data_IF_301056821910
#
_entry.id   IF_301056821910
#
_cell.length_a   1.000
_cell.length_b   1.000
_cell.length_c   1.000
_cell.angle_alpha   90.00
_cell.angle_beta   90.00
_cell.angle_gamma   90.00
#
_symmetry.space_group_name_H-M   'P 1'
#
loop_
_entity.id
_entity.type
_entity.pdbx_description
1 polymer ?
#
# COMPACT_ATOMS: atom_id res chain seq x y z
N UNK A 1 -4.65 -43.29 -28.07
CA UNK A 1 -5.63 -44.15 -27.36
C UNK A 1 -5.94 -43.44 -26.59
N UNK A 2 -7.42 -42.37 -27.06
CA UNK A 2 -8.90 -42.34 -26.95
C UNK A 2 -9.06 -42.05 -25.75
N UNK A 3 -9.95 -41.54 -24.65
CA UNK A 3 -11.27 -41.16 -24.94
C UNK A 3 -11.51 -39.82 -24.10
N UNK A 4 -11.85 -38.58 -24.30
CA UNK A 4 -13.14 -38.88 -25.19
C UNK A 4 -14.36 -38.27 -23.88
N UNK A 5 -14.83 -36.94 -23.25
CA UNK A 5 -16.54 -36.20 -23.61
C UNK A 5 -17.03 -36.54 -22.89
N UNK A 6 -17.59 -35.77 -21.76
CA UNK A 6 -19.35 -35.92 -21.94
C UNK A 6 -19.54 -34.18 -20.90
N UNK A 7 -20.65 -33.70 -21.50
CA UNK A 7 -20.67 -32.36 -21.17
C UNK A 7 -22.45 -32.34 -20.18
N UNK A 8 -22.57 -31.18 -19.94
CA UNK A 8 -23.75 -30.97 -19.74
C UNK A 8 -24.64 -30.27 -18.56
N UNK A 9 -24.46 -29.13 -18.09
CA UNK A 9 -25.95 -28.84 -17.17
C UNK A 9 -26.02 -27.45 -17.30
N UNK A 10 -26.99 -26.81 -18.11
CA UNK A 10 -27.68 -25.96 -17.89
C UNK A 10 -28.89 -25.22 -17.05
N UNK A 11 -28.81 -24.15 -16.34
CA UNK A 11 -29.73 -24.33 -15.77
C UNK A 11 -30.98 -22.68 -16.76
N UNK A 12 -31.73 -22.55 -17.16
CA UNK A 12 -32.45 -21.43 -17.72
C UNK A 12 -33.08 -21.26 -16.56
N UNK A 13 -33.11 -19.53 -16.55
CA UNK A 13 -34.08 -18.74 -16.01
C UNK A 13 -34.79 -17.65 -16.37
N UNK A 14 -35.80 -17.72 -16.35
CA UNK A 14 -37.01 -17.74 -17.34
C UNK A 14 -36.95 -16.09 -17.40
N UNK A 15 -37.45 -15.55 -18.68
CA UNK A 15 -38.04 -14.15 -18.98
C UNK A 15 -39.17 -14.15 -19.13
N UNK A 16 -39.97 -12.87 -18.47
CA UNK A 16 -40.84 -12.27 -18.27
C UNK A 16 -41.07 -11.02 -19.22
N UNK A 17 -42.23 -11.68 -20.19
CA UNK A 17 -42.98 -10.69 -21.08
C UNK A 17 -44.06 -9.73 -20.46
N UNK A 18 -43.97 -8.39 -20.47
CA UNK A 18 -45.08 -7.59 -20.65
C UNK A 18 -45.22 -6.97 -21.88
N UNK A 19 -46.29 -6.95 -22.31
CA UNK A 19 -46.46 -6.34 -23.91
C UNK A 19 -47.34 -5.27 -23.31
N UNK A 20 -47.53 -5.03 -25.09
CA UNK A 20 -48.53 -3.25 -25.21
C UNK A 20 -47.69 -2.10 -25.35
N UNK A 21 -47.83 -1.49 -26.33
CA UNK A 21 -48.65 -1.50 -27.44
C UNK A 21 -48.56 -0.35 -28.71
N UNK A 22 -48.70 -0.49 -30.03
CA UNK A 22 -49.01 0.29 -30.94
C UNK A 22 -48.22 1.85 -30.97
N UNK A 23 -47.94 2.44 -32.62
CA UNK A 23 -48.94 2.24 -33.91
C UNK A 23 -47.52 2.99 -34.90
N UNK A 24 -47.90 2.72 -35.89
CA UNK A 24 -46.99 3.22 -37.14
C UNK A 24 -47.29 4.44 -37.52
N UNK A 25 -47.14 5.60 -38.63
CA UNK A 25 -47.20 6.10 -39.80
C UNK A 25 -45.92 7.26 -40.70
N UNK A 26 -45.95 6.80 -41.82
CA UNK A 26 -44.92 7.67 -43.00
C UNK A 26 -45.07 8.74 -42.95
N UNK A 27 -43.65 9.18 -42.62
CA UNK A 27 -42.69 10.35 -44.05
C UNK A 27 -43.65 11.80 -44.42
N UNK A 28 -43.06 12.90 -44.93
CA UNK A 28 -41.11 12.95 -45.24
C UNK A 28 -41.08 14.37 -44.76
N UNK A 29 -39.89 14.85 -44.81
CA UNK A 29 -38.98 16.20 -45.10
C UNK A 29 -38.70 16.80 -43.61
N UNK A 30 -37.69 17.19 -43.86
CA UNK A 30 -36.62 18.48 -44.40
C UNK A 30 -35.20 18.44 -43.97
N UNK A 31 -33.93 18.73 -44.83
CA UNK A 31 -32.72 19.03 -44.56
C UNK A 31 -32.41 19.76 -42.76
N UNK A 32 -31.64 19.24 -42.75
CA UNK A 32 -30.25 20.24 -42.25
C UNK A 32 -29.06 19.56 -41.46
N UNK A 33 -27.41 19.35 -42.55
CA UNK A 33 -26.42 18.69 -42.01
C UNK A 33 -25.89 19.70 -40.77
N UNK A 34 -24.71 19.05 -39.88
CA UNK A 34 -23.95 19.16 -39.07
C UNK A 34 -22.91 18.38 -39.23
N UNK A 35 -21.85 18.08 -39.58
CA UNK A 35 -20.56 17.70 -39.55
C UNK A 35 -20.49 17.50 -37.85
N UNK A 36 -19.88 15.85 -37.36
CA UNK A 36 -19.15 15.69 -36.75
C UNK A 36 -18.40 14.37 -36.86
N UNK A 37 -16.99 14.42 -37.20
CA UNK A 37 -16.29 13.16 -36.81
C UNK A 37 -16.19 12.13 -35.64
N UNK A 38 -16.20 10.22 -36.02
CA UNK A 38 -16.15 9.30 -35.60
C UNK A 38 -15.53 9.71 -34.05
N UNK A 39 -16.29 9.49 -33.13
CA UNK A 39 -15.83 9.01 -31.68
C UNK A 39 -15.87 8.01 -31.77
N UNK A 40 -14.36 7.19 -31.42
CA UNK A 40 -14.04 5.84 -30.52
C UNK A 40 -14.71 5.80 -29.28
N UNK A 41 -15.72 4.73 -29.16
CA UNK A 41 -16.04 4.88 -27.63
C UNK A 41 -14.98 4.66 -26.59
N UNK A 42 -15.15 5.73 -25.79
CA UNK A 42 -14.29 5.51 -24.49
C UNK A 42 -14.39 4.40 -23.29
N UNK A 43 -13.25 3.42 -23.26
CA UNK A 43 -13.43 2.42 -22.44
C UNK A 43 -13.78 3.30 -21.19
N UNK A 44 -14.79 2.40 -20.38
CA UNK A 44 -15.33 2.47 -19.49
C UNK A 44 -14.51 2.09 -18.22
N UNK A 45 -14.02 2.80 -17.81
CA UNK A 45 -13.43 2.93 -16.22
C UNK A 45 -13.66 1.99 -15.47
N UNK A 46 -13.30 1.00 -14.74
CA UNK A 46 -13.99 -0.26 -14.43
C UNK A 46 -13.86 0.54 -12.81
N UNK A 47 -15.43 0.40 -12.73
CA UNK A 47 -16.26 0.72 -11.15
C UNK A 47 -15.89 -0.92 -10.34
N UNK A 48 -14.78 -1.01 -9.85
CA UNK A 48 -15.12 -1.83 -8.44
C UNK A 48 -14.52 -1.34 -7.45
N UNK A 49 -15.69 -0.86 -6.76
CA UNK A 49 -15.07 -0.27 -5.21
C UNK A 49 -15.30 -1.23 -4.54
N UNK A 50 -14.28 -1.47 -3.71
CA UNK A 50 -13.88 -2.28 -2.43
C UNK A 50 -13.82 -3.87 -2.82
N UNK A 51 -12.39 -3.74 -3.03
CA UNK A 51 -11.39 -5.34 -2.59
C UNK A 51 -11.03 -4.78 -1.43
N UNK A 52 -12.12 -4.91 0.06
CA UNK A 52 -11.70 -5.04 1.41
C UNK A 52 -10.27 -6.04 1.66
N UNK A 53 -9.18 -5.63 0.63
CA UNK A 53 -8.18 -6.27 0.16
C UNK A 53 -7.58 -6.62 2.12
N UNK A 54 -7.59 -7.42 2.58
CA UNK A 54 -7.03 -8.01 4.13
C UNK A 54 -5.48 -7.38 4.14
N UNK A 55 -5.16 -6.94 4.91
CA UNK A 55 -3.67 -6.58 5.57
C UNK A 55 -2.79 -7.70 5.92
N UNK A 56 -2.05 -8.27 5.15
CA UNK A 56 -1.56 -9.74 5.49
C UNK A 56 0.27 -9.54 5.66
N UNK A 57 0.96 -9.67 6.61
CA UNK A 57 2.26 -9.51 6.66
C UNK A 57 2.87 -11.16 7.05
N UNK A 58 3.68 -11.30 6.07
CA UNK A 58 4.00 -12.93 5.33
C UNK A 58 5.22 -13.40 5.89
N UNK A 59 5.78 -14.00 6.44
CA UNK A 59 7.47 -14.54 6.53
C UNK A 59 7.55 -15.82 5.79
N UNK A 60 8.83 -15.52 4.67
CA UNK A 60 9.03 -16.34 3.71
C UNK A 60 10.48 -16.91 3.92
N UNK A 61 10.41 -18.31 5.03
CA UNK A 61 12.20 -19.05 4.36
C UNK A 61 12.39 -18.94 2.91
N UNK A 62 13.91 -19.03 2.22
CA UNK A 62 14.50 -18.71 1.26
C UNK A 62 14.67 -19.85 1.05
N UNK A 63 14.88 -20.74 -0.46
CA UNK A 63 16.20 -21.83 -0.22
C UNK A 63 17.73 -21.45 -0.26
N UNK A 64 17.83 -19.88 -0.27
CA UNK A 64 18.99 -19.36 -0.13
C UNK A 64 19.39 -18.77 0.87
N UNK A 65 19.11 -19.47 2.03
CA UNK A 65 18.63 -18.88 3.71
C UNK A 65 18.53 -17.55 3.99
N UNK A 66 18.02 -17.17 3.22
CA UNK A 66 17.38 -15.24 3.02
C UNK A 66 16.03 -15.71 3.87
N UNK A 67 16.01 -14.13 4.42
CA UNK A 67 14.26 -14.32 4.85
C UNK A 67 13.71 -13.33 4.32
N UNK A 68 12.59 -13.29 3.82
CA UNK A 68 11.29 -12.30 2.98
C UNK A 68 9.96 -12.55 4.24
N UNK A 69 9.82 -11.05 4.11
CA UNK A 69 8.75 -10.10 4.80
C UNK A 69 8.05 -9.45 3.87
N UNK A 70 6.61 -10.38 3.34
CA UNK A 70 6.01 -9.32 2.80
C UNK A 70 4.82 -9.19 3.19
N UNK A 71 4.45 -7.63 3.27
CA UNK A 71 3.26 -6.89 3.42
C UNK A 71 2.51 -6.92 2.72
N UNK A 72 1.34 -7.68 2.25
CA UNK A 72 0.11 -6.97 1.64
C UNK A 72 -0.48 -6.07 1.71
N UNK A 73 -1.27 -4.70 1.30
CA UNK A 73 -1.75 -3.94 1.24
C UNK A 73 -3.33 -3.96 0.29
N UNK A 74 -3.86 -3.29 0.13
CA UNK A 74 -4.55 -2.98 -1.33
C UNK A 74 -3.88 -1.76 -1.79
N UNK A 75 -3.25 -2.14 -3.42
CA UNK A 75 -2.77 -1.58 -4.03
C UNK A 75 -1.25 -1.36 -4.46
N UNK A 76 -0.89 -1.89 -2.92
CA UNK A 76 0.65 -1.52 -2.54
C UNK A 76 1.20 -2.90 -1.98
N UNK A 77 2.93 -3.06 -2.13
CA UNK A 77 3.20 -4.08 -1.20
C UNK A 77 4.50 -3.75 -1.09
N UNK A 78 4.93 -4.00 0.50
CA UNK A 78 6.25 -3.47 0.93
C UNK A 78 7.05 -5.25 1.33
N UNK A 79 7.94 -5.18 0.96
CA UNK A 79 8.87 -6.27 0.94
C UNK A 79 10.18 -6.01 1.77
N UNK A 80 10.46 -6.65 2.63
CA UNK A 80 11.75 -7.19 3.32
C UNK A 80 12.57 -7.91 3.51
N UNK A 81 13.37 -7.61 2.37
CA UNK A 81 14.59 -9.25 1.91
C UNK A 81 15.85 -8.67 2.95
N UNK A 82 16.08 -9.91 3.93
CA UNK A 82 17.44 -10.33 4.76
C UNK A 82 17.76 -11.16 4.35
N UNK A 83 19.37 -10.78 4.41
CA UNK A 83 20.32 -11.72 3.64
C UNK A 83 21.65 -11.36 4.53
N UNK A 84 22.03 -12.75 4.64
CA UNK A 84 23.69 -12.46 5.03
C UNK A 84 24.95 -12.07 3.82
N UNK A 85 25.48 -11.24 4.40
CA UNK A 85 26.81 -10.90 3.36
C UNK A 85 28.15 -10.70 4.10
N UNK A 86 28.55 -11.37 2.83
CA UNK A 86 30.12 -11.93 3.83
C UNK A 86 30.83 -10.66 3.26
N UNK A 87 31.60 -10.04 4.27
CA UNK A 87 32.15 -9.24 4.45
C UNK A 87 34.15 -10.04 4.06
N UNK A 88 34.87 -8.93 3.56
CA UNK A 88 36.18 -9.30 2.82
C UNK A 88 37.41 -9.75 3.54
N UNK A 89 36.72 -9.24 4.86
CA UNK A 89 37.65 -9.72 6.22
C UNK A 89 37.20 -11.13 6.58
N UNK A 90 36.44 -11.50 6.04
CA UNK A 90 35.59 -13.13 7.00
C UNK A 90 34.63 -13.10 7.88
N UNK A 91 33.95 -11.80 7.92
CA UNK A 91 33.05 -11.55 9.01
C UNK A 91 31.69 -11.68 8.12
N UNK A 92 30.21 -11.67 8.80
CA UNK A 92 29.46 -11.64 8.23
C UNK A 92 28.52 -10.44 9.09
N UNK A 93 27.49 -10.45 7.83
CA UNK A 93 26.61 -9.13 8.56
C UNK A 93 25.23 -9.48 7.69
N UNK A 94 23.98 -9.59 8.47
CA UNK A 94 22.51 -9.42 7.94
C UNK A 94 22.61 -8.25 7.33
N UNK A 95 21.68 -7.87 6.39
CA UNK A 95 21.29 -6.98 5.40
C UNK A 95 19.60 -6.97 5.21
N UNK A 96 18.97 -6.05 5.63
CA UNK A 96 17.45 -6.17 5.16
C UNK A 96 17.57 -4.74 4.00
N UNK A 97 17.03 -5.48 2.65
CA UNK A 97 16.47 -4.24 1.53
C UNK A 97 14.93 -4.17 1.80
N UNK A 98 14.41 -2.99 1.52
CA UNK A 98 13.20 -2.68 1.34
C UNK A 98 12.88 -1.82 0.50
N UNK A 99 11.76 -3.14 -0.52
CA UNK A 99 11.16 -2.48 -1.78
C UNK A 99 9.84 -2.30 -1.95
N UNK A 100 9.23 -1.52 -2.04
CA UNK A 100 7.92 -0.74 -2.05
C UNK A 100 7.39 -1.00 -3.56
N UNK A 101 6.24 -1.18 -3.91
CA UNK A 101 5.44 -1.65 -5.40
C UNK A 101 4.14 -1.23 -5.38
N UNK A 102 3.70 -0.93 -6.10
CA UNK A 102 2.06 -0.42 -6.11
C UNK A 102 1.72 0.42 -7.47
N UNK A 103 0.52 0.92 -7.03
CA UNK A 103 -0.73 1.82 -8.29
C UNK A 103 -0.88 3.38 -7.58
N UNK A 104 0.51 3.95 -7.93
CA UNK A 104 0.13 5.10 -7.33
C UNK A 104 -0.91 5.93 -7.43
N UNK A 105 -1.11 6.81 -6.49
CA UNK A 105 -2.47 7.74 -6.67
C UNK A 105 -2.07 8.95 -7.56
N UNK A 106 -2.64 8.90 -8.83
CA UNK A 106 -2.61 9.60 -9.44
C UNK A 106 -2.86 11.28 -8.71
N UNK A 107 -2.12 12.75 -8.88
CA UNK A 107 -2.09 13.83 -8.02
C UNK A 107 -3.45 14.18 -8.52
N UNK A 108 -3.95 13.81 -9.75
CA UNK A 108 -5.13 14.97 -9.65
C UNK A 108 -6.48 14.08 -8.95
N UNK A 109 -6.15 12.59 -7.74
CA UNK A 109 -6.76 11.78 -7.80
C UNK A 109 -6.86 12.17 -6.33
N UNK A 110 -6.00 12.58 -5.56
CA UNK A 110 -5.80 13.19 -4.62
C UNK A 110 -7.02 14.13 -3.52
N UNK A 111 -7.45 13.72 -2.75
CA UNK A 111 -8.66 14.36 -1.94
C UNK A 111 -7.88 16.01 -1.78
N UNK A 112 -8.61 16.98 -1.89
CA UNK A 112 -8.23 18.15 -1.86
C UNK A 112 -8.12 18.97 -0.72
N UNK A 113 -8.88 18.56 0.19
CA UNK A 113 -8.97 19.17 2.12
C UNK A 113 -9.18 18.01 2.52
N UNK A 114 -9.39 18.22 3.62
CA UNK A 114 -9.25 17.36 5.10
C UNK A 114 -8.36 16.46 5.34
N UNK A 115 -8.20 16.17 6.72
CA UNK A 115 -7.28 14.98 7.03
C UNK A 115 -7.63 13.42 7.53
N UNK A 116 -6.59 12.90 7.00
CA UNK A 116 -6.48 11.41 6.82
C UNK A 116 -5.68 10.67 7.54
N UNK A 117 -6.37 9.73 8.52
CA UNK A 117 -5.20 8.68 9.16
C UNK A 117 -5.13 7.04 8.61
N UNK A 118 -4.31 7.02 8.28
CA UNK A 118 -4.25 5.74 7.79
C UNK A 118 -3.39 4.57 9.11
N UNK A 119 -3.87 3.69 9.41
CA UNK A 119 -3.70 2.67 10.31
C UNK A 119 -3.17 1.25 9.93
N UNK A 120 -2.41 0.80 9.91
CA UNK A 120 -1.83 -0.55 9.87
C UNK A 120 -0.69 -1.30 10.37
N UNK A 121 0.56 -1.97 9.62
CA UNK A 121 1.62 -2.63 10.46
C UNK A 121 3.26 -1.93 10.03
N UNK A 122 4.07 -2.11 11.11
CA UNK A 122 5.24 -2.36 10.59
C UNK A 122 5.97 -3.10 11.06
N UNK A 123 7.47 -3.28 10.27
CA UNK A 123 8.09 -4.73 10.28
C UNK A 123 9.99 -4.24 10.26
N UNK A 124 10.57 -5.30 11.22
CA UNK A 124 12.01 -4.56 10.56
C UNK A 124 12.20 -6.36 10.39
N UNK A 125 13.80 -6.55 10.77
CA UNK A 125 14.21 -7.89 10.16
C UNK A 125 14.13 -8.95 11.19
N UNK A 126 13.59 -8.84 12.48
CA UNK A 126 13.28 -9.64 13.63
C UNK A 126 11.75 -10.09 13.45
N UNK A 127 10.91 -9.32 12.78
CA UNK A 127 9.39 -9.27 13.07
C UNK A 127 9.42 -11.03 11.96
N UNK A 128 8.45 -11.51 13.08
CA UNK A 128 7.98 -12.89 13.00
C UNK A 128 6.99 -12.96 13.04
N UNK A 129 5.55 -12.85 12.05
CA UNK A 129 3.90 -12.98 12.16
C UNK A 129 3.48 -13.93 12.95
N UNK A 130 4.27 -14.85 12.80
CA UNK A 130 3.61 -16.31 13.26
C UNK A 130 3.85 -17.01 14.25
N UNK A 131 5.16 -16.62 15.30
CA UNK A 131 5.76 -16.91 15.91
C UNK A 131 5.47 -16.13 17.51
N UNK A 132 4.77 -16.12 18.26
CA UNK A 132 4.69 -14.69 18.93
C UNK A 132 5.03 -15.21 20.60
N UNK A 133 5.71 -16.61 20.27
CA UNK A 133 5.84 -17.40 22.40
C UNK A 133 7.00 -17.74 22.29
N UNK A 134 8.22 -17.59 21.37
CA UNK A 134 9.53 -17.65 21.62
C UNK A 134 10.83 -17.27 21.93
N UNK A 135 10.46 -15.65 21.09
CA UNK A 135 11.77 -14.35 21.29
C UNK A 135 10.50 -13.10 21.67
N UNK A 136 11.00 -12.21 22.93
CA UNK A 136 10.76 -10.86 22.84
C UNK A 136 11.61 -10.09 21.72
N UNK A 137 10.72 -10.15 20.58
CA UNK A 137 10.99 -9.48 18.96
C UNK A 137 10.35 -9.73 18.05
N UNK A 138 9.36 -10.83 18.15
CA UNK A 138 8.60 -11.13 16.93
C UNK A 138 7.34 -10.50 16.23
N UNK A 139 6.85 -9.08 17.35
CA UNK A 139 5.37 -9.43 16.57
C UNK A 139 5.32 -7.94 15.98
N UNK A 140 4.41 -7.92 14.76
CA UNK A 140 4.47 -6.33 14.15
C UNK A 140 4.03 -5.28 14.96
N UNK A 141 4.78 -4.34 14.40
CA UNK A 141 4.83 -2.79 15.28
C UNK A 141 3.54 -2.56 14.28
N UNK A 142 2.66 -1.51 15.03
CA UNK A 142 1.68 -0.50 14.58
C UNK A 142 2.06 0.83 14.23
N UNK A 143 1.42 0.59 12.70
CA UNK A 143 1.17 2.54 12.33
C UNK A 143 0.31 3.12 12.36
N UNK A 144 0.39 4.31 12.62
CA UNK A 144 -1.04 5.86 12.86
C UNK A 144 -0.08 6.84 11.75
N UNK A 145 -0.37 7.27 11.09
CA UNK A 145 0.05 7.84 9.80
C UNK A 145 -1.27 9.25 9.40
N UNK A 146 -1.25 10.25 9.75
CA UNK A 146 -2.20 11.28 8.86
C UNK A 146 -1.55 11.82 7.74
N UNK A 147 -2.30 12.29 6.75
CA UNK A 147 -2.35 13.04 5.69
C UNK A 147 -2.79 14.18 5.87
N UNK A 148 -2.31 15.45 5.80
CA UNK A 148 -3.14 16.83 6.08
C UNK A 148 -3.26 17.09 4.19
N UNK A 149 -4.24 17.45 3.78
CA UNK A 149 -4.78 17.55 2.18
C UNK A 149 -5.21 18.86 2.32
N UNK A 150 -5.14 19.70 3.38
CA UNK A 150 -5.65 21.07 3.32
C UNK A 150 -4.06 22.03 3.59
N UNK A 151 -2.88 21.64 4.28
CA UNK A 151 -1.72 21.77 4.68
C UNK A 151 -0.28 21.29 3.65
N UNK A 152 -0.91 20.30 2.46
CA UNK A 152 -0.51 19.41 2.17
C UNK A 152 1.06 18.96 2.64
N UNK A 153 0.57 18.43 4.08
CA UNK A 153 1.62 17.51 4.72
C UNK A 153 1.50 16.32 5.36
N UNK A 154 2.37 15.57 6.08
CA UNK A 154 2.14 14.15 6.14
C UNK A 154 3.09 13.99 7.74
N UNK A 155 2.87 13.53 8.69
CA UNK A 155 3.13 13.06 9.56
C UNK A 155 2.61 11.66 10.48
N UNK A 156 3.26 11.12 11.39
CA UNK A 156 3.20 9.67 11.88
C UNK A 156 3.82 9.15 12.92
N UNK A 157 3.72 7.83 13.33
CA UNK A 157 4.30 7.34 14.39
C UNK A 157 4.44 5.18 14.27
N UNK A 158 5.66 4.88 14.72
CA UNK A 158 5.12 3.49 14.97
C UNK A 158 5.67 3.41 16.08
N UNK A 159 4.96 2.54 17.00
CA UNK A 159 4.33 1.91 18.09
C UNK A 159 4.93 0.28 18.39
N UNK A 160 4.87 -0.09 19.38
CA UNK A 160 5.59 -1.00 19.37
C UNK A 160 6.13 -2.47 18.55
N UNK A 161 6.91 -1.90 17.90
CA UNK A 161 7.85 -2.07 16.94
C UNK A 161 9.15 -2.92 17.76
N UNK A 162 8.99 -4.01 18.04
CA UNK A 162 10.27 -4.68 19.56
C UNK A 162 11.59 -4.18 18.95
N UNK A 163 12.06 -2.97 19.36
CA UNK A 163 13.34 -2.45 19.63
C UNK A 163 13.73 -2.30 20.90
N UNK A 164 15.03 -2.06 20.99
CA UNK A 164 16.50 -1.83 22.51
C UNK A 164 15.26 -0.52 22.82
N UNK A 165 14.74 0.56 21.97
CA UNK A 165 14.30 1.58 22.43
C UNK A 165 12.42 1.70 22.37
N UNK A 166 11.92 2.63 22.38
CA UNK A 166 10.54 2.80 22.16
C UNK A 166 10.22 3.05 20.98
N UNK A 167 9.09 4.05 20.83
CA UNK A 167 7.91 4.61 19.66
C UNK A 167 9.04 5.42 18.60
N UNK A 168 8.84 4.98 17.40
CA UNK A 168 9.35 5.64 16.17
C UNK A 168 8.55 7.03 16.13
N UNK A 169 8.69 8.04 15.92
CA UNK A 169 8.00 9.64 15.40
C UNK A 169 8.71 9.34 13.72
N UNK A 170 7.56 9.61 12.77
CA UNK A 170 7.61 9.82 11.49
C UNK A 170 7.36 11.21 11.30
N UNK A 171 8.52 12.04 11.56
CA UNK A 171 8.14 13.67 11.09
C UNK A 171 7.38 14.32 10.56
N UNK A 172 7.06 15.26 10.77
CA UNK A 172 6.40 16.08 9.44
C UNK A 172 7.35 16.00 8.09
N UNK A 173 6.44 16.29 6.97
CA UNK A 173 7.17 16.61 5.56
C UNK A 173 5.75 17.57 5.14
N UNK A 174 6.35 17.60 3.61
CA UNK A 174 5.70 17.91 2.66
C UNK A 174 4.84 17.18 1.82
N UNK A 175 4.00 17.24 1.24
CA UNK A 175 2.79 16.26 0.60
C UNK A 175 3.31 16.78 -1.40
N UNK A 176 4.69 15.81 -1.93
CA UNK A 176 5.21 16.28 -3.06
C UNK A 176 5.54 14.99 -3.79
N UNK A 177 6.04 15.47 -4.96
CA UNK A 177 6.20 14.37 -5.68
C UNK A 177 7.59 13.69 -5.54
N UNK A 178 7.51 12.54 -5.35
CA UNK A 178 8.96 11.56 -4.98
C UNK A 178 9.26 10.24 -5.85
N UNK A 179 10.67 10.18 -5.89
CA UNK A 179 10.89 9.15 -6.36
C UNK A 179 11.01 7.86 -5.55
N UNK A 180 10.18 6.86 -5.14
CA UNK A 180 10.05 5.79 -4.69
C UNK A 180 10.10 4.33 -5.50
N UNK A 181 11.10 3.86 -4.96
CA UNK A 181 12.01 2.20 -5.45
C UNK A 181 11.69 2.41 -6.98
N UNK A 182 12.28 3.30 -7.99
CA UNK A 182 11.81 3.89 -9.61
C UNK A 182 10.75 4.05 -9.56
N UNK A 183 9.60 4.45 -8.67
CA UNK A 183 8.80 4.53 -9.26
C UNK A 183 7.97 6.29 -8.39
N UNK A 184 7.61 7.12 -9.92
CA UNK A 184 7.67 9.11 -9.39
C UNK A 184 6.17 8.26 -8.89
N UNK A 185 5.90 8.80 -7.14
CA UNK A 185 4.76 8.70 -6.27
C UNK A 185 4.45 10.35 -5.73
N UNK A 186 3.28 10.74 -5.51
CA UNK A 186 2.70 11.67 -4.64
C UNK A 186 3.23 10.72 -3.12
N UNK A 187 4.02 11.53 -1.77
CA UNK A 187 4.16 11.04 -1.10
C UNK A 187 4.89 12.04 0.29
N UNK A 188 5.55 11.65 0.68
CA UNK A 188 6.36 12.45 1.80
C UNK A 188 7.85 11.61 2.31
N UNK A 189 8.55 12.93 2.09
CA UNK A 189 9.86 12.44 2.56
C UNK A 189 10.46 13.25 3.79
N UNK A 190 10.67 12.53 5.00
CA UNK A 190 11.33 13.51 6.18
C UNK A 190 11.98 12.97 6.96
N UNK A 191 12.75 12.96 8.29
CA UNK A 191 13.56 12.14 9.40
C UNK A 191 12.59 11.77 10.14
N UNK A 192 12.88 10.94 11.06
CA UNK A 192 12.62 9.91 11.95
C UNK A 192 13.25 9.74 13.29
N UNK A 193 12.97 10.06 14.02
CA UNK A 193 13.17 9.88 15.54
C UNK A 193 12.84 8.82 15.83
N UNK A 194 13.59 8.21 16.90
CA UNK A 194 13.64 7.01 17.98
C UNK A 194 13.49 7.68 19.72
N UNK A 195 12.19 7.02 19.81
CA UNK A 195 12.05 6.79 22.03
C UNK A 195 13.17 6.57 22.36
N UNK A 196 14.15 6.62 22.80
CA UNK A 196 15.23 6.18 23.72
C UNK A 196 14.65 5.64 25.06
N UNK A 197 14.84 4.61 25.55
CA UNK A 197 14.29 3.76 27.08
C UNK A 197 15.09 4.53 28.05
N UNK A 198 14.26 6.06 28.08
CA UNK A 198 14.78 6.99 29.89
C UNK A 198 14.24 6.41 31.04
N UNK A 199 15.34 6.49 32.01
CA UNK A 199 15.15 6.14 33.33
C UNK A 199 15.51 8.00 34.26
N UNK A 200 14.92 8.69 33.29
CA UNK A 200 14.88 9.90 33.48
C UNK A 200 13.24 10.95 32.92
N UNK A 201 13.33 12.08 33.81
CA UNK A 201 12.27 12.53 33.24
C UNK A 201 11.91 13.64 32.41
N UNK A 202 13.03 13.32 31.25
CA UNK A 202 12.82 13.77 29.76
C UNK A 202 12.89 12.71 28.79
N UNK A 203 11.85 12.56 27.75
CA UNK A 203 11.81 11.68 26.77
C UNK A 203 12.98 12.22 25.76
N UNK A 204 13.98 11.41 25.72
CA UNK A 204 15.02 11.32 24.40
C UNK A 204 14.76 10.64 23.59
N UNK A 205 14.87 11.65 22.28
CA UNK A 205 14.71 11.16 21.10
C UNK A 205 16.49 11.09 20.05
N UNK A 206 16.37 10.09 18.89
CA UNK A 206 17.80 9.69 18.07
C UNK A 206 16.86 9.81 16.85
N UNK A 207 17.60 10.65 16.02
CA UNK A 207 17.65 10.33 14.43
C UNK A 207 18.12 9.15 14.03
N UNK A 208 17.28 8.49 13.35
CA UNK A 208 17.19 6.88 13.07
C UNK A 208 17.23 6.97 11.64
N UNK A 209 17.81 8.50 10.66
CA UNK A 209 17.36 8.76 9.52
C UNK A 209 16.27 8.83 8.56
N UNK A 210 16.42 9.32 7.13
CA UNK A 210 15.01 9.59 6.90
C UNK A 210 13.99 8.21 6.31
N UNK A 211 12.86 8.79 6.22
CA UNK A 211 11.45 7.65 5.78
C UNK A 211 11.21 8.68 4.48
N UNK A 212 10.64 7.21 3.85
CA UNK A 212 9.95 7.85 2.30
C UNK A 212 8.56 7.16 2.13
N UNK A 213 7.50 7.60 2.20
CA UNK A 213 6.39 7.18 1.99
C UNK A 213 5.77 7.79 1.03
N UNK A 214 4.82 6.98 0.04
CA UNK A 214 3.97 7.30 -0.64
C UNK A 214 2.71 6.99 -0.68
N UNK A 215 1.49 7.96 -1.51
CA UNK A 215 0.21 7.51 -1.71
C UNK A 215 -0.52 6.12 -2.73
N UNK A 216 -0.88 5.39 -2.44
CA UNK A 216 -1.04 4.02 -3.60
C UNK A 216 -2.80 4.04 -3.86
N UNK A 217 -3.27 3.21 -4.44
CA UNK A 217 -4.83 3.09 -4.56
C UNK A 217 -5.27 4.85 -5.48
N UNK A 218 -6.96 4.36 -6.10
CA UNK A 218 -6.98 5.61 -7.06
C UNK A 218 -7.53 6.72 -6.10
N UNK A 219 -7.91 6.47 -4.88
CA UNK A 219 -8.22 8.08 -4.23
C UNK A 219 -6.87 8.01 -2.94
N UNK A 220 -5.46 7.25 -3.14
CA UNK A 220 -4.89 7.40 -1.69
C UNK A 220 -5.80 6.58 -0.86
N UNK A 221 -5.66 5.51 -1.44
CA UNK A 221 -6.17 4.28 0.00
C UNK A 221 -5.80 3.34 0.75
N UNK A 222 -4.19 3.70 0.17
CA UNK A 222 -2.71 3.26 1.00
C UNK A 222 -2.35 3.91 1.22
N UNK A 223 -1.26 3.41 1.77
CA UNK A 223 0.50 4.50 2.02
C UNK A 223 0.91 3.03 2.29
N UNK A 224 2.24 2.99 2.15
CA UNK A 224 3.02 2.25 2.16
C UNK A 224 4.46 2.99 1.85
N UNK A 225 5.58 2.67 2.92
CA UNK A 225 6.72 3.55 3.69
C UNK A 225 7.66 2.40 3.98
N UNK A 226 8.82 3.24 4.20
CA UNK A 226 10.45 2.89 4.74
C UNK A 226 11.24 3.48 5.43
N UNK A 227 11.60 3.34 6.28
CA UNK A 227 13.06 3.65 6.77
C UNK A 227 14.25 3.44 6.38
N UNK A 228 15.45 3.28 5.45
CA UNK A 228 16.14 2.77 5.06
C UNK A 228 17.79 3.22 5.64
N UNK A 229 18.13 2.53 6.76
CA UNK A 229 18.73 2.72 7.71
C UNK A 229 20.34 1.32 7.24
N UNK A 230 21.19 1.43 7.05
CA UNK A 230 22.35 0.34 6.95
C UNK A 230 22.31 -0.60 7.85
N UNK A 231 21.77 -0.65 9.19
CA UNK A 231 21.84 -1.17 10.38
C UNK A 231 20.50 -1.74 11.12
N UNK A 232 19.15 -0.79 10.61
CA UNK A 232 18.55 -1.50 10.58
C UNK A 232 17.27 -0.65 9.61
N UNK A 233 16.61 -1.75 8.99
CA UNK A 233 15.45 -0.94 8.18
C UNK A 233 14.18 -1.48 8.52
N UNK A 234 13.64 -0.41 8.15
CA UNK A 234 11.69 -0.63 8.48
C UNK A 234 11.00 -0.28 7.78
N UNK A 235 10.18 -1.27 7.13
CA UNK A 235 8.98 -1.29 6.42
C UNK A 235 7.19 -1.18 7.01
N UNK A 236 7.11 -0.14 6.61
CA UNK A 236 5.50 0.10 7.03
C UNK A 236 4.27 0.54 5.89
N UNK A 237 2.85 0.35 5.95
CA UNK A 237 2.28 0.57 5.27
C UNK A 237 1.04 0.00 5.91
N UNK A 238 -0.07 1.20 5.35
CA UNK A 238 -1.57 1.27 6.50
C UNK A 238 -2.53 1.40 4.97
N UNK A 239 -4.05 1.75 5.86
CA UNK A 239 -5.26 2.10 5.00
C UNK A 239 -5.82 2.80 5.48
N UNK A 240 -6.38 3.41 4.92
CA UNK A 240 -7.66 4.71 5.12
C UNK A 240 -8.43 3.31 6.66
N UNK A 241 -8.62 4.46 7.41
CA UNK A 241 -9.20 4.25 9.12
C UNK A 241 -10.73 4.24 8.44
N UNK A 242 -11.65 3.39 8.18
CA UNK A 242 -12.94 3.11 7.72
C UNK A 242 -13.66 3.87 8.96
N UNK A 243 -14.62 5.13 8.36
CA UNK A 243 -14.94 5.80 9.51
C UNK A 243 -16.55 5.05 9.44
#
# INVERSE_FOLDING_TARGET
MTNLSRALSLTILAVALAACGSGGGDSPTTQTANNTKPQTPATKPSTDPSASQKLTLTLINMPDDSVKRLYELPYSTVTGLTKTIQANDGSSDERTHIEIGGTPTPEAALPKMGKVIYNGLAFNKFTNPTDADLVAGARPGYLSYTIDFDERTGEGEIAGLQLDAGEIRLNKGNLEKIHLDGQEVIGVRSNADMAQASNGPAQQYTDIGDYELGLFGPNADAIAGKIANPTFSIGFGGTRSNK
#
